data_IF_170299468560
#
_entry.id   IF_170299468560
#
_cell.length_a   1.000
_cell.length_b   1.000
_cell.length_c   1.000
_cell.angle_alpha   90.00
_cell.angle_beta   90.00
_cell.angle_gamma   90.00
#
_symmetry.space_group_name_H-M   'P 1'
#
loop_
_entity.id
_entity.type
_entity.pdbx_description
1 polymer ?
#
# COMPACT_ATOMS: atom_id res chain seq x y z
N UNK A 1 -14.22 13.08 31.54
CA UNK A 1 -14.75 12.21 30.64
C UNK A 1 -13.37 11.41 29.47
N UNK A 2 -13.14 9.95 29.92
CA UNK A 2 -12.66 9.15 29.03
C UNK A 2 -12.97 8.79 27.53
N UNK A 3 -12.77 9.98 26.49
CA UNK A 3 -12.94 9.08 25.32
C UNK A 3 -11.98 8.09 25.21
N UNK A 4 -12.65 7.27 25.51
CA UNK A 4 -12.00 5.62 24.58
C UNK A 4 -11.88 5.91 23.51
N UNK A 5 -10.98 6.52 22.89
CA UNK A 5 -10.74 6.79 21.04
C UNK A 5 -9.88 5.07 20.80
N UNK A 6 -11.43 4.10 20.70
CA UNK A 6 -11.26 2.71 20.05
C UNK A 6 -10.36 2.75 18.65
N UNK A 7 -9.60 2.55 18.45
CA UNK A 7 -9.26 2.43 16.71
C UNK A 7 -9.92 1.19 16.55
N UNK A 8 -10.57 1.26 15.18
CA UNK A 8 -10.80 0.33 14.58
C UNK A 8 -10.11 -0.64 14.23
N UNK A 9 -10.35 -2.00 13.81
CA UNK A 9 -9.56 -3.07 13.18
C UNK A 9 -9.13 -2.52 11.83
N UNK A 10 -8.02 -2.48 11.18
CA UNK A 10 -7.31 -1.69 10.09
C UNK A 10 -8.25 -2.85 9.01
N UNK A 11 -9.20 -2.86 8.53
CA UNK A 11 -9.74 -3.89 7.07
C UNK A 11 -10.23 -3.46 6.05
N UNK A 12 -10.66 -2.15 6.04
CA UNK A 12 -11.25 -1.96 5.04
C UNK A 12 -10.48 -0.99 3.88
N UNK A 13 -10.50 -1.52 2.30
CA UNK A 13 -9.71 -1.42 1.88
C UNK A 13 -10.19 -0.47 0.87
N UNK A 14 -11.40 0.48 1.22
CA UNK A 14 -11.91 1.35 0.15
C UNK A 14 -11.65 2.41 1.51
N UNK A 15 -12.23 3.41 0.47
CA UNK A 15 -12.28 4.72 1.52
C UNK A 15 -13.75 5.45 1.17
N UNK A 16 -14.32 5.43 2.42
CA UNK A 16 -16.05 5.95 2.28
C UNK A 16 -15.84 7.04 2.09
N UNK A 17 -17.19 7.86 1.63
CA UNK A 17 -17.49 9.24 1.72
C UNK A 17 -17.02 10.07 2.98
N UNK A 18 -17.00 9.47 3.88
CA UNK A 18 -16.82 10.38 5.48
C UNK A 18 -15.50 10.35 4.92
N UNK A 19 -14.48 9.21 4.36
CA UNK A 19 -13.10 9.20 5.33
C UNK A 19 -12.39 10.10 4.15
N UNK A 20 -13.18 10.42 2.72
CA UNK A 20 -12.67 11.50 2.24
C UNK A 20 -13.01 12.70 2.79
N UNK A 21 -14.22 12.86 3.33
CA UNK A 21 -14.24 14.69 3.79
C UNK A 21 -13.68 14.57 4.47
N UNK A 22 -13.09 13.39 5.64
CA UNK A 22 -11.78 13.56 6.65
C UNK A 22 -10.80 14.30 6.31
N UNK A 23 -10.31 13.46 4.89
CA UNK A 23 -8.68 13.86 4.30
C UNK A 23 -8.92 15.20 3.66
N UNK A 24 -10.04 15.28 3.04
CA UNK A 24 -10.48 16.45 1.80
C UNK A 24 -10.08 17.97 3.35
N UNK A 25 -10.63 17.85 4.92
CA UNK A 25 -10.57 19.09 5.62
C UNK A 25 -9.39 18.90 6.20
N UNK A 26 -8.73 17.72 6.19
CA UNK A 26 -7.35 17.66 6.96
C UNK A 26 -6.09 18.91 5.84
N UNK A 27 -6.55 18.44 4.43
CA UNK A 27 -5.82 19.46 3.41
C UNK A 27 -5.92 20.85 3.86
N UNK A 28 -7.29 20.95 3.58
CA UNK A 28 -7.88 22.77 3.90
C UNK A 28 -7.19 22.87 4.98
N UNK A 29 -7.22 22.06 6.09
CA UNK A 29 -6.92 23.06 7.42
C UNK A 29 -5.36 23.35 7.36
N UNK A 30 -4.10 21.99 7.11
CA UNK A 30 -3.34 22.35 6.33
C UNK A 30 -2.77 23.68 5.76
N UNK A 31 -3.58 24.03 5.01
CA UNK A 31 -3.34 24.98 3.89
C UNK A 31 -4.07 26.51 4.93
N UNK A 32 -4.82 26.35 5.62
CA UNK A 32 -5.22 27.62 6.89
C UNK A 32 -4.06 27.58 7.73
N UNK A 33 -3.54 27.25 8.08
CA UNK A 33 -2.28 26.80 9.05
C UNK A 33 -1.33 27.12 8.27
N UNK A 34 -1.03 27.52 6.82
CA UNK A 34 0.21 27.73 6.01
C UNK A 34 1.22 26.46 6.50
N UNK A 35 0.78 25.49 6.38
CA UNK A 35 1.58 24.46 6.52
C UNK A 35 2.30 24.04 5.11
N UNK A 36 1.99 24.46 3.89
CA UNK A 36 2.80 24.08 2.34
C UNK A 36 3.54 25.43 2.55
N UNK A 37 3.90 26.43 2.83
CA UNK A 37 4.24 27.54 2.65
C UNK A 37 6.40 27.13 2.35
N UNK A 38 6.25 26.23 2.57
CA UNK A 38 7.94 26.10 2.33
C UNK A 38 8.10 25.89 0.75
N UNK A 39 7.09 25.33 0.12
CA UNK A 39 7.08 25.20 -1.53
C UNK A 39 6.22 25.88 -2.19
N UNK A 40 5.30 26.65 -1.66
CA UNK A 40 4.31 27.42 -1.97
C UNK A 40 4.24 28.95 -1.80
N UNK A 41 5.05 29.56 -0.94
CA UNK A 41 5.34 30.56 -0.40
C UNK A 41 4.21 32.06 -0.41
N UNK A 42 2.85 32.27 0.34
CA UNK A 42 2.57 34.12 0.06
C UNK A 42 4.06 34.22 0.70
N UNK A 43 4.13 35.49 0.10
CA UNK A 43 5.23 36.61 0.10
C UNK A 43 4.14 38.03 0.81
N UNK A 44 5.12 38.24 1.75
CA UNK A 44 5.24 39.80 2.44
C UNK A 44 5.07 40.66 1.02
N UNK A 45 3.92 41.87 0.86
CA UNK A 45 4.38 42.75 -0.45
C UNK A 45 5.37 43.38 -0.10
N UNK A 46 5.80 44.10 0.84
CA UNK A 46 7.11 45.16 1.21
C UNK A 46 7.92 44.64 1.03
N UNK A 47 8.73 43.43 1.80
CA UNK A 47 9.64 43.04 1.91
C UNK A 47 10.13 41.30 1.06
N UNK A 48 9.12 41.44 0.72
CA UNK A 48 8.76 39.83 -0.15
C UNK A 48 9.52 38.49 0.61
N UNK A 49 9.09 38.77 1.94
CA UNK A 49 9.68 37.61 2.71
C UNK A 49 8.45 36.55 3.18
N UNK A 50 8.29 34.98 2.76
CA UNK A 50 7.28 34.57 3.25
C UNK A 50 7.08 34.54 4.38
N UNK A 51 5.47 34.40 4.64
CA UNK A 51 4.26 35.03 5.13
C UNK A 51 3.40 33.78 5.36
N UNK A 52 3.37 32.53 4.51
CA UNK A 52 2.38 32.04 4.61
C UNK A 52 2.22 31.06 3.23
N UNK A 53 0.81 30.41 2.86
CA UNK A 53 0.41 29.56 1.75
C UNK A 53 -0.11 30.21 0.65
N UNK A 54 0.60 30.04 -0.23
CA UNK A 54 -0.18 30.61 -1.39
C UNK A 54 -0.83 29.57 -1.85
N UNK A 55 -2.44 29.85 -1.33
CA UNK A 55 -3.75 28.10 -1.90
C UNK A 55 -3.83 28.23 -3.43
N UNK A 56 -3.71 29.34 -4.03
CA UNK A 56 -4.09 29.23 -5.27
C UNK A 56 -2.90 28.52 -6.15
N UNK A 57 -1.12 29.13 -5.62
CA UNK A 57 -0.39 28.16 -6.22
C UNK A 57 -0.26 26.83 -5.81
N UNK A 58 -0.75 26.33 -4.83
CA UNK A 58 -0.66 25.05 -4.26
C UNK A 58 -1.72 24.16 -5.16
N UNK A 59 -3.07 24.87 -4.62
CA UNK A 59 -4.29 24.09 -5.59
C UNK A 59 -3.60 23.73 -7.64
N UNK A 60 -2.88 24.81 -7.63
CA UNK A 60 -2.92 24.85 -9.26
C UNK A 60 -1.91 23.24 -9.45
N UNK A 61 -0.66 23.33 -8.33
CA UNK A 61 0.03 22.30 -8.35
C UNK A 61 -0.28 20.89 -8.05
N UNK A 62 -1.11 20.92 -6.99
CA UNK A 62 -1.99 19.51 -6.74
C UNK A 62 -2.93 19.14 -7.93
N UNK A 63 -3.63 19.72 -7.97
CA UNK A 63 -4.72 19.31 -9.52
C UNK A 63 -3.57 19.29 -11.26
N UNK A 64 -2.53 20.08 -11.00
CA UNK A 64 -1.46 19.61 -12.27
C UNK A 64 -0.76 18.09 -12.22
N UNK A 65 -0.70 17.97 -10.98
CA UNK A 65 0.13 16.43 -10.62
C UNK A 65 -0.95 15.35 -10.17
N UNK A 66 -2.44 15.51 -9.50
CA UNK A 66 -3.22 14.80 -9.78
C UNK A 66 -4.33 15.56 -10.21
N UNK A 67 -4.59 15.04 -11.36
CA UNK A 67 -5.64 15.70 -12.60
C UNK A 67 -7.02 15.13 -12.22
N UNK A 68 -7.60 13.79 -11.62
CA UNK A 68 -8.64 13.39 -11.60
C UNK A 68 -9.16 13.45 -9.97
N UNK A 69 -8.36 14.46 -9.21
CA UNK A 69 -8.65 15.15 -7.95
C UNK A 69 -9.52 16.22 -8.30
N UNK A 70 -9.31 16.76 -9.29
CA UNK A 70 -10.22 18.09 -9.20
C UNK A 70 -11.27 18.60 -8.90
N UNK A 71 -12.18 17.71 -9.69
CA UNK A 71 -13.22 17.91 -8.93
C UNK A 71 -14.03 17.13 -7.97
N UNK A 72 -12.71 16.99 -7.18
CA UNK A 72 -13.30 16.02 -5.92
C UNK A 72 -13.73 16.87 -4.51
N UNK A 73 -13.68 17.88 -4.59
CA UNK A 73 -14.32 19.01 -3.39
C UNK A 73 -16.00 19.30 -3.75
N UNK A 74 -16.21 19.62 -4.75
CA UNK A 74 -17.57 19.61 -5.34
C UNK A 74 -18.18 18.11 -5.09
N UNK A 75 -18.19 16.70 -5.63
CA UNK A 75 -18.01 15.54 -5.22
C UNK A 75 -18.26 15.39 -3.73
N UNK A 76 -17.56 15.80 -2.78
CA UNK A 76 -18.03 15.99 -1.67
C UNK A 76 -18.85 16.96 -1.03
N UNK A 77 -19.29 17.71 -1.43
CA UNK A 77 -20.41 18.61 -1.11
C UNK A 77 -21.77 18.48 -1.94
N UNK A 78 -21.95 17.44 -2.87
CA UNK A 78 -23.32 17.86 -3.09
C UNK A 78 -24.21 17.14 -2.00
N UNK A 79 -25.28 17.74 -2.06
CA UNK A 79 -26.03 18.12 -0.95
C UNK A 79 -28.06 17.35 -1.30
N UNK A 80 -28.48 16.46 -1.30
CA UNK A 80 -29.45 16.46 -0.69
C UNK A 80 -30.74 16.16 -1.76
N UNK A 81 -30.19 16.35 -2.77
CA UNK A 81 -31.10 15.97 -4.28
C UNK A 81 -30.60 14.93 -4.79
N UNK A 82 -29.48 13.72 -4.92
CA UNK A 82 -28.85 12.48 -5.66
C UNK A 82 -28.97 11.71 -4.61
N UNK A 83 -29.50 10.23 -4.53
CA UNK A 83 -29.00 9.32 -4.15
C UNK A 83 -27.31 8.74 -3.86
N UNK A 84 -27.14 8.20 -2.67
CA UNK A 84 -25.53 8.68 -2.53
C UNK A 84 -25.21 7.47 -3.82
N UNK A 85 -26.01 6.85 -4.22
CA UNK A 85 -25.49 5.77 -5.01
C UNK A 85 -25.55 6.20 -6.36
N UNK A 86 -25.68 7.53 -6.73
CA UNK A 86 -24.97 8.19 -7.73
C UNK A 86 -23.99 9.48 -8.11
N UNK A 87 -23.22 8.91 -6.53
CA UNK A 87 -21.95 10.06 -6.25
C UNK A 87 -21.08 9.62 -7.11
N UNK A 88 -20.24 10.09 -7.91
CA UNK A 88 -18.89 9.56 -8.11
C UNK A 88 -17.58 9.96 -6.99
N UNK A 89 -17.22 9.41 -6.73
CA UNK A 89 -15.91 9.89 -6.17
C UNK A 89 -14.68 9.13 -6.40
N UNK A 90 -13.54 10.38 -6.19
CA UNK A 90 -12.29 9.51 -6.84
C UNK A 90 -11.90 8.29 -6.51
N UNK A 91 -10.94 7.42 -7.29
CA UNK A 91 -10.65 6.11 -6.79
C UNK A 91 -9.63 6.52 -5.46
N UNK A 92 -9.81 5.52 -4.47
CA UNK A 92 -8.97 5.66 -3.64
C UNK A 92 -7.23 5.77 -3.81
N UNK A 93 -6.67 5.54 -5.30
CA UNK A 93 -5.67 5.64 -5.39
C UNK A 93 -5.20 6.76 -5.84
N UNK A 94 -5.82 7.78 -6.84
CA UNK A 94 -6.01 9.31 -6.29
C UNK A 94 -6.15 10.02 -5.36
N UNK A 95 -6.95 9.52 -4.33
CA UNK A 95 -6.69 10.40 -3.26
C UNK A 95 -5.39 9.78 -2.01
N UNK A 96 -4.83 8.64 -2.69
CA UNK A 96 -3.52 8.29 -2.18
C UNK A 96 -2.36 9.20 -2.79
N UNK A 97 -2.62 9.25 -3.87
CA UNK A 97 -1.76 9.96 -4.87
C UNK A 97 -1.47 11.30 -4.03
N UNK A 98 -3.06 12.30 -3.60
CA UNK A 98 -2.69 13.97 -3.20
C UNK A 98 -2.13 13.26 -1.91
N UNK A 99 -2.35 12.82 -1.09
CA UNK A 99 -1.71 11.77 0.01
C UNK A 99 -0.43 12.43 0.32
N UNK A 100 -0.08 11.33 -0.69
CA UNK A 100 1.62 11.56 -0.60
C UNK A 100 2.27 13.01 -1.20
N UNK A 101 1.88 13.04 -2.16
CA UNK A 101 2.15 14.50 -2.79
C UNK A 101 2.04 15.49 -1.94
N UNK A 102 1.35 15.52 -0.88
CA UNK A 102 0.99 16.70 0.41
C UNK A 102 1.97 16.00 1.33
N UNK A 103 2.65 15.09 1.80
CA UNK A 103 3.60 14.69 2.58
C UNK A 103 4.94 15.22 1.85
N UNK A 104 5.11 15.77 0.47
CA UNK A 104 6.05 15.68 -0.14
C UNK A 104 6.41 17.26 0.26
N UNK A 105 5.16 18.03 0.43
CA UNK A 105 5.38 19.38 0.26
C UNK A 105 4.89 20.25 1.54
N UNK A 106 4.57 19.17 2.90
CA UNK A 106 4.00 19.70 3.89
C UNK A 106 5.27 19.95 5.28
N UNK A 107 5.52 21.62 5.79
CA UNK A 107 6.47 21.95 6.65
C UNK A 107 5.63 22.42 7.86
N UNK A 108 6.25 22.42 9.10
CA UNK A 108 5.92 22.58 10.38
C UNK A 108 5.87 24.55 10.57
N UNK A 109 4.92 24.66 10.34
CA UNK A 109 5.01 26.59 10.16
C UNK A 109 5.68 27.25 11.75
N UNK A 110 6.58 28.37 11.23
CA UNK A 110 7.21 28.69 12.50
C UNK A 110 7.02 30.26 12.62
N UNK A 111 7.20 31.14 13.26
CA UNK A 111 7.32 32.15 13.44
C UNK A 111 8.94 32.80 13.34
N UNK A 112 8.90 33.98 12.36
CA UNK A 112 10.37 33.97 12.28
C UNK A 112 10.72 35.49 13.25
N UNK A 113 9.26 36.17 13.05
CA UNK A 113 9.00 37.32 13.30
C UNK A 113 8.18 38.36 13.35
N UNK A 114 7.08 39.10 14.00
CA UNK A 114 5.81 39.70 13.58
C UNK A 114 6.06 41.23 12.68
N UNK A 115 5.60 40.59 11.62
CA UNK A 115 5.35 42.21 11.29
C UNK A 115 4.67 43.50 11.59
N UNK A 116 4.59 44.01 11.90
CA UNK A 116 3.59 45.39 12.91
C UNK A 116 2.63 46.07 11.58
N UNK A 117 3.22 46.32 10.19
CA UNK A 117 2.68 47.14 9.67
C UNK A 117 1.74 46.58 8.56
N UNK A 118 2.00 45.13 8.50
CA UNK A 118 0.71 44.41 7.70
C UNK A 118 0.40 43.32 8.73
N UNK A 119 0.68 43.36 10.07
CA UNK A 119 0.07 42.74 10.98
C UNK A 119 -0.35 41.34 11.23
N UNK A 120 1.00 40.55 10.24
CA UNK A 120 0.98 39.29 9.91
C UNK A 120 2.58 39.18 10.86
N UNK A 121 2.96 37.85 11.36
CA UNK A 121 4.40 37.06 11.00
C UNK A 121 4.66 36.40 9.58
N UNK A 122 6.19 36.72 9.82
CA UNK A 122 6.96 36.01 8.30
C UNK A 122 6.91 34.57 8.96
N UNK A 123 7.62 33.80 7.58
CA UNK A 123 7.42 32.86 8.42
C UNK A 123 8.53 31.71 8.03
N UNK A 124 9.19 30.62 8.91
CA UNK A 124 9.75 29.69 8.20
C UNK A 124 9.11 28.24 8.26
N UNK A 125 9.57 27.55 7.88
CA UNK A 125 9.10 25.63 8.04
C UNK A 125 10.11 25.09 8.34
N UNK A 126 9.68 24.01 9.14
CA UNK A 126 10.57 22.74 9.74
C UNK A 126 9.67 21.44 8.84
N UNK A 127 10.65 20.93 7.59
CA UNK A 127 10.00 20.00 7.06
C UNK A 127 10.17 18.72 8.20
N UNK A 128 10.71 18.24 9.12
CA UNK A 128 11.08 16.55 9.50
C UNK A 128 9.90 16.62 10.28
N UNK A 129 9.49 17.90 11.24
CA UNK A 129 8.38 18.36 12.20
C UNK A 129 7.01 18.00 11.62
N UNK A 130 6.97 18.76 10.25
CA UNK A 130 5.73 18.92 9.54
C UNK A 130 5.52 17.37 8.80
N UNK A 131 5.98 17.25 8.49
CA UNK A 131 6.34 15.05 7.71
C UNK A 131 5.52 13.95 8.97
N UNK A 132 6.50 14.06 10.04
CA UNK A 132 6.47 13.25 11.38
C UNK A 132 5.06 13.61 11.73
N UNK A 133 4.23 15.16 11.75
CA UNK A 133 2.66 15.54 12.49
C UNK A 133 1.88 15.33 11.39
N UNK A 134 2.22 15.48 10.32
CA UNK A 134 1.24 15.06 9.04
C UNK A 134 1.04 13.35 9.17
N UNK A 135 2.22 12.69 8.46
CA UNK A 135 1.91 11.44 8.63
C UNK A 135 0.64 10.56 10.19
N UNK A 136 1.52 11.51 11.70
CA UNK A 136 0.65 10.91 12.62
C UNK A 136 -0.79 11.20 12.57
N UNK A 137 -1.22 12.33 11.77
CA UNK A 137 -2.66 12.68 11.56
C UNK A 137 -3.42 11.71 10.25
N UNK A 138 -2.54 11.85 9.62
CA UNK A 138 -3.60 10.58 7.87
C UNK A 138 -3.66 9.14 8.41
N UNK A 139 -2.41 8.78 10.07
CA UNK A 139 -2.83 7.33 10.49
C UNK A 139 -3.97 7.47 11.49
N UNK A 140 -4.31 8.79 12.28
CA UNK A 140 -5.21 8.74 12.98
C UNK A 140 -6.30 8.55 12.32
N UNK A 141 -6.77 9.29 10.72
CA UNK A 141 -7.97 9.22 9.92
C UNK A 141 -7.51 7.70 9.77
N UNK A 142 -7.07 7.36 9.27
CA UNK A 142 -7.00 5.45 8.41
C UNK A 142 -7.10 4.74 9.77
N UNK A 143 -6.60 4.75 11.04
CA UNK A 143 -7.12 3.86 12.32
C UNK A 143 -8.49 4.20 13.03
N UNK A 144 -9.01 5.51 13.07
CA UNK A 144 -10.19 5.77 13.65
C UNK A 144 -11.65 4.85 12.33
N UNK A 145 -11.16 5.33 10.96
CA UNK A 145 -12.06 4.85 10.14
C UNK A 145 -12.24 3.41 9.73
N UNK A 146 -10.96 2.88 10.32
CA UNK A 146 -10.36 1.17 9.98
C UNK A 146 -9.82 0.69 8.65
N UNK A 147 -9.18 1.93 7.79
CA UNK A 147 -8.48 1.74 6.80
C UNK A 147 -7.22 1.07 6.76
N UNK A 148 -6.89 -0.01 6.19
CA UNK A 148 -5.88 -1.44 6.13
C UNK A 148 -4.72 -0.72 5.45
N UNK A 149 -4.52 0.63 5.55
CA UNK A 149 -3.11 1.51 4.47
C UNK A 149 -2.58 2.14 6.13
N UNK A 150 -1.87 2.46 5.76
CA UNK A 150 -0.63 3.35 6.71
C UNK A 150 0.44 3.88 5.54
N UNK A 151 0.83 5.24 6.33
CA UNK A 151 1.31 6.04 5.88
C UNK A 151 2.66 6.18 6.89
N UNK A 152 4.20 5.85 5.98
CA UNK A 152 4.90 5.54 6.38
C UNK A 152 5.97 6.87 6.73
N UNK A 153 7.41 6.93 7.13
CA UNK A 153 7.67 7.89 7.60
C UNK A 153 8.64 8.01 6.20
N UNK A 154 8.76 7.54 5.02
CA UNK A 154 9.33 8.34 3.52
C UNK A 154 7.64 9.08 3.19
N UNK A 155 6.89 9.44 3.59
CA UNK A 155 5.61 9.71 3.23
C UNK A 155 4.89 8.91 2.38
N UNK A 156 5.13 7.53 2.04
CA UNK A 156 4.32 6.97 1.50
C UNK A 156 3.72 5.73 1.87
N UNK A 157 2.10 5.24 1.21
CA UNK A 157 1.24 5.08 2.16
C UNK A 157 1.64 3.39 1.70
N UNK A 158 1.62 2.48 2.32
CA UNK A 158 1.26 1.28 1.96
C UNK A 158 0.00 -0.02 2.93
N UNK A 159 -0.26 -1.00 2.20
CA UNK A 159 -1.10 -1.96 2.24
C UNK A 159 -1.12 -2.27 3.78
N UNK A 160 -1.86 -1.80 4.86
CA UNK A 160 -1.30 -3.11 6.35
C UNK A 160 -2.02 -5.04 5.50
N UNK A 161 -1.17 -5.33 6.53
CA UNK A 161 -1.93 -6.82 5.99
C UNK A 161 -2.02 -7.62 7.73
N UNK A 162 -2.77 -8.38 7.78
CA UNK A 162 -2.83 -8.87 9.45
C UNK A 162 -1.47 -9.41 9.70
N UNK A 163 -0.64 -9.46 11.09
CA UNK A 163 0.34 -9.36 11.63
C UNK A 163 0.89 -11.10 11.19
N UNK A 164 0.15 -12.28 11.63
CA UNK A 164 0.95 -13.62 10.97
C UNK A 164 1.23 -13.35 10.39
N UNK A 165 0.65 -12.77 9.11
CA UNK A 165 1.01 -13.22 7.50
C UNK A 165 2.00 -11.72 7.14
N UNK A 166 1.94 -10.69 7.62
CA UNK A 166 3.34 -9.88 7.66
C UNK A 166 4.30 -9.99 8.19
N UNK A 167 4.06 -10.49 9.37
CA UNK A 167 5.78 -11.45 9.97
C UNK A 167 6.31 -12.18 9.24
N UNK A 168 5.84 -13.20 8.61
CA UNK A 168 6.22 -14.12 7.79
C UNK A 168 6.99 -13.47 6.59
N UNK A 169 5.95 -12.69 5.75
CA UNK A 169 6.32 -11.94 4.71
C UNK A 169 7.65 -10.94 5.01
N UNK A 170 7.64 -10.67 6.18
CA UNK A 170 9.02 -8.99 6.68
C UNK A 170 9.88 -9.73 6.19
N UNK A 171 10.22 -11.34 7.06
CA UNK A 171 11.62 -11.94 7.34
C UNK A 171 12.10 -12.22 5.98
N UNK A 172 11.06 -13.07 5.30
CA UNK A 172 11.33 -13.69 3.83
C UNK A 172 12.82 -13.04 3.27
N UNK A 173 13.72 -14.04 3.41
CA UNK A 173 15.10 -13.65 2.32
C UNK A 173 15.24 -14.68 1.49
N UNK A 174 14.98 -14.25 0.47
CA UNK A 174 15.29 -15.71 -0.61
C UNK A 174 16.58 -15.81 -1.26
N UNK A 175 17.33 -17.13 -0.93
CA UNK A 175 18.10 -17.45 -1.41
C UNK A 175 18.08 -18.82 -2.06
N UNK A 176 17.17 -19.14 -2.85
CA UNK A 176 17.20 -20.18 -3.50
C UNK A 176 18.14 -21.08 -4.24
N UNK A 177 19.12 -20.50 -4.80
CA UNK A 177 20.38 -20.82 -5.52
C UNK A 177 20.10 -20.23 -7.69
N UNK A 178 18.82 -20.07 -7.58
CA UNK A 178 18.34 -19.24 -9.02
C UNK A 178 17.72 -17.89 -8.75
N UNK A 179 18.62 -16.77 -9.31
CA UNK A 179 18.54 -15.36 -9.53
C UNK A 179 16.84 -15.18 -10.16
N UNK A 180 16.83 -15.68 -10.78
CA UNK A 180 15.34 -15.45 -11.40
C UNK A 180 13.86 -15.75 -10.42
N UNK A 181 14.22 -16.92 -9.74
CA UNK A 181 13.34 -17.29 -8.83
C UNK A 181 13.38 -16.49 -7.96
N UNK A 182 14.78 -16.16 -6.80
CA UNK A 182 14.62 -15.60 -5.95
C UNK A 182 13.97 -13.82 -5.94
N UNK A 183 14.51 -13.20 -7.55
CA UNK A 183 13.80 -11.96 -8.38
C UNK A 183 11.80 -11.98 -8.28
N UNK A 184 11.41 -13.12 -8.50
CA UNK A 184 10.37 -13.30 -8.99
C UNK A 184 9.34 -13.07 -7.18
N UNK A 185 10.30 -13.93 -6.12
CA UNK A 185 9.42 -14.08 -5.18
C UNK A 185 9.95 -12.67 -4.36
N UNK A 186 10.98 -12.05 -4.54
CA UNK A 186 10.87 -10.43 -4.09
C UNK A 186 9.71 -9.56 -4.91
N UNK A 187 9.70 -9.50 -5.77
CA UNK A 187 8.68 -8.77 -6.47
C UNK A 187 7.19 -9.44 -6.33
N UNK A 188 6.81 -10.31 -5.88
CA UNK A 188 5.84 -11.33 -5.56
C UNK A 188 5.35 -10.70 -3.64
N UNK A 189 6.34 -10.48 -3.35
CA UNK A 189 6.30 -10.26 -2.13
C UNK A 189 5.99 -8.15 -1.99
N UNK A 190 6.82 -7.82 -2.68
CA UNK A 190 6.97 -6.09 -2.45
C UNK A 190 5.21 -6.12 -2.93
N UNK A 191 4.93 -6.74 -4.52
CA UNK A 191 3.69 -6.06 -4.86
C UNK A 191 2.20 -6.42 -3.64
N UNK A 192 2.10 -7.52 -3.14
CA UNK A 192 1.46 -7.76 -2.25
C UNK A 192 1.15 -6.52 -1.02
N UNK A 193 2.42 -6.00 -0.85
CA UNK A 193 2.18 -5.01 0.31
C UNK A 193 1.92 -3.55 -0.71
N UNK A 194 1.71 -3.33 -1.81
CA UNK A 194 1.87 -2.32 -2.86
C UNK A 194 -0.15 -1.80 -2.61
N UNK A 195 0.00 -0.57 -2.48
CA UNK A 195 -1.70 0.01 -2.40
C UNK A 195 -2.15 0.08 -3.27
N UNK A 196 -1.80 -0.04 -4.72
CA UNK A 196 -2.37 0.03 -5.67
C UNK A 196 -3.16 -1.77 -6.09
N UNK A 197 -4.91 -0.75 -6.27
CA UNK A 197 -5.34 -2.92 -6.34
C UNK A 197 -4.86 -3.55 -7.44
N UNK A 198 -4.35 -3.61 -8.27
CA UNK A 198 -4.15 -4.14 -9.43
C UNK A 198 -2.38 -4.63 -9.20
N UNK A 199 -1.93 -4.00 -8.30
CA UNK A 199 -0.73 -4.61 -7.60
C UNK A 199 -1.07 -6.16 -6.89
N UNK A 200 -2.47 -6.84 -6.55
CA UNK A 200 -2.39 -7.91 -6.15
C UNK A 200 -2.72 -8.95 -6.98
N UNK A 201 -2.74 -8.61 -8.66
CA UNK A 201 -2.65 -9.60 -9.23
C UNK A 201 -1.26 -9.96 -9.82
N UNK A 202 -0.56 -8.74 -10.19
CA UNK A 202 1.06 -8.77 -10.09
C UNK A 202 1.63 -9.45 -9.19
N UNK A 203 1.70 -9.34 -7.84
CA UNK A 203 1.92 -10.15 -7.02
C UNK A 203 1.51 -11.74 -6.65
N UNK A 204 0.29 -12.25 -7.52
CA UNK A 204 0.16 -13.81 -7.42
C UNK A 204 0.50 -14.46 -8.63
N UNK A 205 0.84 -13.48 -9.80
CA UNK A 205 0.88 -13.82 -10.80
C UNK A 205 2.52 -14.55 -10.88
N UNK A 206 3.56 -13.39 -10.03
CA UNK A 206 4.75 -13.41 -9.97
C UNK A 206 5.02 -14.59 -8.75
N UNK A 207 4.46 -14.70 -7.86
CA UNK A 207 4.35 -16.05 -6.74
C UNK A 207 4.07 -17.41 -7.42
N UNK A 208 3.21 -16.93 -8.39
CA UNK A 208 3.22 -18.36 -9.60
C UNK A 208 4.10 -18.97 -9.87
N UNK A 209 4.30 -17.99 -10.96
CA UNK A 209 5.95 -17.86 -11.82
C UNK A 209 7.01 -17.96 -11.11
N UNK A 210 7.12 -18.06 -9.69
CA UNK A 210 7.82 -18.44 -8.80
C UNK A 210 7.83 -20.07 -8.58
N UNK A 211 6.57 -20.30 -7.85
CA UNK A 211 6.47 -21.64 -7.73
C UNK A 211 6.22 -23.01 -8.73
N UNK A 212 6.42 -22.13 -10.24
CA UNK A 212 6.71 -23.35 -11.44
C UNK A 212 8.46 -23.13 -11.18
N UNK A 213 8.94 -22.50 -11.22
CA UNK A 213 10.28 -22.68 -11.06
C UNK A 213 10.45 -23.59 -9.64
N UNK A 214 10.20 -23.44 -8.40
CA UNK A 214 10.51 -24.03 -7.63
C UNK A 214 10.42 -25.45 -7.88
N UNK A 215 9.10 -25.78 -8.62
CA UNK A 215 8.94 -27.29 -9.18
C UNK A 215 10.29 -27.90 -9.83
N UNK A 216 11.40 -27.24 -9.71
CA UNK A 216 12.62 -27.80 -10.52
C UNK A 216 13.80 -27.75 -10.51
N UNK A 217 13.85 -26.88 -9.14
CA UNK A 217 14.91 -26.54 -8.58
C UNK A 217 15.91 -27.89 -8.12
N UNK A 218 15.62 -29.23 -7.32
CA UNK A 218 15.97 -30.30 -7.42
C UNK A 218 16.62 -30.72 -9.16
N UNK A 219 16.07 -30.33 -9.80
CA UNK A 219 16.34 -31.29 -11.17
C UNK A 219 15.32 -31.14 -12.42
N UNK A 220 16.09 -29.75 -12.90
CA UNK A 220 15.39 -29.43 -14.40
C UNK A 220 14.50 -30.31 -15.14
N UNK A 221 15.35 -31.40 -15.48
CA UNK A 221 14.81 -32.99 -16.44
C UNK A 221 13.71 -33.44 -15.90
N UNK A 222 13.28 -33.24 -14.67
CA UNK A 222 12.22 -34.03 -14.75
C UNK A 222 11.58 -33.65 -13.34
N UNK A 223 10.41 -32.82 -13.15
CA UNK A 223 9.99 -31.85 -12.93
C UNK A 223 9.39 -32.81 -11.55
N UNK A 224 8.38 -33.88 -12.03
CA UNK A 224 7.81 -35.12 -11.14
C UNK A 224 8.76 -35.87 -9.90
N UNK A 225 10.28 -35.79 -10.47
CA UNK A 225 10.97 -35.80 -9.13
C UNK A 225 11.92 -35.06 -8.67
N UNK A 226 11.64 -33.81 -9.36
CA UNK A 226 12.18 -32.34 -8.50
C UNK A 226 11.41 -32.28 -7.23
N UNK A 227 10.15 -32.45 -7.89
CA UNK A 227 9.35 -32.31 -6.89
C UNK A 227 8.99 -33.23 -5.36
N UNK A 228 8.95 -34.43 -5.74
CA UNK A 228 9.18 -35.57 -4.66
C UNK A 228 10.42 -35.28 -4.06
N UNK A 229 11.96 -34.99 -4.83
CA UNK A 229 13.04 -34.68 -4.00
C UNK A 229 12.76 -33.56 -2.72
N UNK A 230 12.23 -32.31 -3.13
CA UNK A 230 11.81 -31.16 -2.73
C UNK A 230 11.18 -31.32 -1.38
N UNK A 231 9.91 -32.22 -1.56
CA UNK A 231 8.98 -32.45 -0.25
C UNK A 231 9.46 -33.77 0.63
N UNK A 232 9.96 -34.31 0.04
CA UNK A 232 10.89 -35.28 1.17
C UNK A 232 12.39 -34.66 2.00
N UNK A 233 12.90 -33.49 1.46
CA UNK A 233 13.71 -33.11 2.23
C UNK A 233 12.83 -32.36 3.37
N UNK A 234 11.32 -32.03 3.33
CA UNK A 234 10.61 -31.16 4.19
C UNK A 234 9.72 -32.22 5.22
N UNK A 235 10.00 -33.14 4.67
CA UNK A 235 8.39 -33.84 5.20
C UNK A 235 9.36 -34.84 6.55
N UNK A 236 8.55 -34.80 7.77
CA UNK A 236 8.99 -35.56 8.80
C UNK A 236 8.49 -37.17 8.81
N UNK A 237 7.70 -37.11 7.92
CA UNK A 237 7.31 -38.96 7.92
C UNK A 237 6.21 -38.77 6.01
N UNK A 238 5.82 -39.77 6.22
CA UNK A 238 5.35 -40.21 4.78
C UNK A 238 3.63 -39.72 4.73
N UNK A 239 3.11 -39.64 5.91
CA UNK A 239 1.66 -38.35 6.04
C UNK A 239 1.76 -37.27 5.58
N UNK A 240 3.21 -36.74 6.28
CA UNK A 240 3.53 -35.25 6.04
C UNK A 240 4.04 -34.93 4.59
N UNK A 241 4.31 -35.80 3.87
CA UNK A 241 5.28 -35.94 2.50
C UNK A 241 3.87 -35.98 1.86
N UNK A 242 2.77 -36.79 1.68
CA UNK A 242 1.67 -36.91 0.89
C UNK A 242 0.65 -35.57 0.83
N UNK A 243 0.77 -34.98 2.52
CA UNK A 243 -0.18 -34.02 2.35
C UNK A 243 0.78 -33.00 1.70
N UNK A 244 1.86 -32.35 1.74
CA UNK A 244 2.60 -31.89 1.14
C UNK A 244 2.50 -31.72 -0.74
N UNK A 245 2.80 -33.00 -0.75
CA UNK A 245 2.27 -33.03 -2.33
C UNK A 245 0.89 -33.27 -3.25
N UNK A 246 -0.07 -33.61 -1.69
CA UNK A 246 -2.00 -33.14 -2.21
C UNK A 246 -1.76 -31.39 -2.50
N UNK A 247 -1.11 -30.56 -1.38
CA UNK A 247 -1.45 -29.00 -1.43
C UNK A 247 -0.70 -28.46 -2.40
N UNK A 248 0.72 -29.13 -3.03
CA UNK A 248 1.26 -28.55 -4.54
C UNK A 248 0.09 -29.31 -5.90
N UNK A 249 -0.17 -30.59 -5.98
CA UNK A 249 -0.90 -30.41 -7.01
C UNK A 249 -2.55 -29.57 -6.76
N UNK A 250 -2.99 -29.36 -5.32
CA UNK A 250 -4.44 -28.35 -5.49
C UNK A 250 -4.30 -27.00 -6.07
N UNK A 251 -2.85 -26.16 -5.68
CA UNK A 251 -2.35 -25.05 -5.95
C UNK A 251 -2.21 -25.17 -7.69
N UNK A 252 -1.62 -25.91 -8.03
CA UNK A 252 -1.29 -26.39 -9.80
C UNK A 252 -2.46 -26.04 -10.15
N UNK A 253 -3.04 -27.08 -9.97
CA UNK A 253 -4.70 -27.12 -10.40
C UNK A 253 -5.52 -25.59 -10.49
N UNK A 254 -5.50 -25.23 -9.61
CA UNK A 254 -5.67 -23.87 -9.01
C UNK A 254 -5.20 -22.58 -10.13
N UNK A 255 -3.90 -22.89 -10.38
CA UNK A 255 -2.92 -21.94 -11.25
C UNK A 255 -3.53 -22.87 -13.05
N UNK A 256 -3.42 -23.46 -12.99
CA UNK A 256 -4.19 -24.05 -14.54
C UNK A 256 -5.68 -23.61 -14.60
N UNK A 257 -6.54 -23.50 -13.98
CA UNK A 257 -8.14 -23.36 -13.89
C UNK A 257 -8.27 -21.75 -14.01
N UNK A 258 -7.96 -21.02 -12.97
CA UNK A 258 -7.99 -19.51 -12.74
C UNK A 258 -6.90 -18.78 -13.72
N UNK A 259 -7.48 -17.85 -13.88
CA UNK A 259 -6.57 -16.83 -14.69
C UNK A 259 -5.57 -16.24 -13.84
N UNK A 260 -4.59 -16.97 -13.54
CA UNK A 260 -3.31 -16.12 -12.36
C UNK A 260 -2.41 -16.28 -13.40
N UNK A 261 -2.29 -16.99 -14.62
CA UNK A 261 -1.01 -16.19 -15.17
C UNK A 261 -1.26 -15.55 -16.35
N UNK A 262 -1.20 -14.16 -17.15
CA UNK A 262 -1.25 -13.55 -17.63
C UNK A 262 -1.72 -14.42 -19.42
N UNK A 263 -2.90 -14.24 -19.48
CA UNK A 263 -3.29 -14.39 -21.17
C UNK A 263 -3.74 -15.64 -21.49
N UNK A 264 -4.40 -16.84 -20.71
CA UNK A 264 -5.03 -17.78 -21.53
C UNK A 264 -6.28 -17.42 -21.41
N UNK A 265 -6.57 -17.65 -22.81
CA UNK A 265 -7.87 -17.64 -23.34
C UNK A 265 -8.90 -18.87 -22.91
N UNK A 266 -9.45 -18.19 -22.55
CA UNK A 266 -11.05 -19.15 -21.75
C UNK A 266 -11.06 -19.59 -20.03
N UNK A 267 -9.73 -18.92 -19.63
CA UNK A 267 -10.07 -19.67 -17.92
C UNK A 267 -10.83 -18.31 -17.11
N UNK A 268 -11.32 -18.68 -16.07
CA UNK A 268 -12.09 -18.20 -14.84
C UNK A 268 -11.49 -16.99 -14.43
N UNK A 269 -12.04 -15.91 -14.76
CA UNK A 269 -10.86 -14.54 -14.08
C UNK A 269 -11.35 -14.14 -12.79
N UNK A 270 -10.33 -14.00 -12.17
CA UNK A 270 -10.27 -14.11 -10.28
C UNK A 270 -11.19 -12.25 -9.76
N UNK A 271 -11.27 -11.78 -11.20
CA UNK A 271 -11.87 -10.46 -10.80
C UNK A 271 -11.24 -9.47 -10.15
N UNK A 272 -11.63 -8.38 -9.88
CA UNK A 272 -10.98 -7.53 -8.28
C UNK A 272 -11.40 -7.97 -7.31
N UNK A 273 -11.95 -9.22 -6.80
CA UNK A 273 -12.10 -9.43 -5.26
C UNK A 273 -10.41 -9.41 -4.84
N UNK A 274 -10.22 -8.41 -3.85
CA UNK A 274 -8.77 -8.69 -3.39
C UNK A 274 -8.23 -9.30 -1.96
N UNK A 275 -9.74 -9.50 -1.22
CA UNK A 275 -9.54 -11.11 -0.86
C UNK A 275 -9.14 -12.44 -0.70
N UNK A 276 -10.09 -12.63 -2.09
CA UNK A 276 -9.96 -14.10 -2.36
C UNK A 276 -8.17 -14.20 -2.89
N UNK A 277 -7.51 -13.07 -3.97
CA UNK A 277 -6.23 -13.06 -3.92
C UNK A 277 -5.44 -12.88 -2.87
N UNK A 278 -5.62 -12.40 -2.01
CA UNK A 278 -5.14 -12.28 -0.99
C UNK A 278 -4.79 -13.43 -0.30
N UNK A 279 -6.16 -14.66 -0.05
CA UNK A 279 -6.25 -16.03 0.29
C UNK A 279 -5.53 -16.92 -0.33
N UNK A 280 -5.58 -16.67 -2.07
CA UNK A 280 -4.71 -17.33 -2.52
C UNK A 280 -3.31 -17.48 -2.66
N UNK A 281 -2.52 -15.80 -2.50
CA UNK A 281 -1.17 -15.32 -2.35
C UNK A 281 -0.90 -16.02 -0.89
N UNK A 282 -1.48 -15.87 0.35
CA UNK A 282 -1.14 -16.20 1.42
C UNK A 282 -0.93 -17.84 1.32
N UNK A 283 -1.99 -18.65 0.80
CA UNK A 283 -1.79 -19.87 0.54
C UNK A 283 -0.47 -20.59 -0.09
N UNK A 284 -0.42 -19.57 -1.39
CA UNK A 284 1.17 -20.23 -1.97
C UNK A 284 2.34 -19.84 -1.24
N UNK A 285 2.17 -18.48 -0.70
CA UNK A 285 3.13 -18.27 -0.22
C UNK A 285 3.76 -18.85 0.91
N UNK A 286 2.46 -19.06 1.88
CA UNK A 286 3.15 -19.96 3.43
C UNK A 286 3.43 -21.44 2.96
N UNK A 287 2.74 -22.20 1.26
CA UNK A 287 3.69 -23.52 1.01
C UNK A 287 5.22 -23.55 0.99
N UNK A 288 5.53 -22.00 -0.14
CA UNK A 288 6.56 -21.85 -0.20
C UNK A 288 7.44 -21.53 0.63
N UNK A 289 7.34 -20.63 1.76
CA UNK A 289 8.19 -20.47 2.85
C UNK A 289 8.67 -21.62 3.00
N UNK A 290 7.50 -22.70 3.79
CA UNK A 290 7.78 -24.42 4.12
C UNK A 290 8.58 -24.75 3.38
N UNK A 291 8.90 -24.77 2.41
CA UNK A 291 9.52 -25.87 1.20
C UNK A 291 10.31 -25.17 1.22
N UNK A 292 11.02 -23.79 1.00
CA UNK A 292 11.79 -22.74 1.30
C UNK A 292 13.33 -23.07 2.16
N UNK A 293 12.28 -22.85 3.60
CA UNK A 293 12.82 -23.15 5.05
C UNK A 293 13.60 -24.42 5.17
N UNK A 294 12.86 -25.86 4.46
CA UNK A 294 13.15 -27.08 4.77
C UNK A 294 14.22 -27.58 4.18
N UNK A 295 14.39 -26.76 2.77
CA UNK A 295 15.48 -27.22 2.06
C UNK A 295 16.68 -25.89 2.33
N UNK A 296 16.96 -25.28 3.78
CA UNK A 296 17.62 -24.31 3.52
C UNK A 296 18.18 -23.25 2.45
N UNK A 297 17.10 -22.79 1.74
CA UNK A 297 16.81 -21.53 0.87
C UNK A 297 16.38 -20.53 1.32
N UNK A 298 16.22 -19.99 2.48
CA UNK A 298 16.12 -18.76 3.08
C UNK A 298 17.30 -18.03 3.45
N UNK A 299 17.48 -16.56 3.52
CA UNK A 299 19.00 -16.35 4.04
C UNK A 299 19.27 -16.78 5.73
N UNK A 300 20.18 -16.33 5.78
CA UNK A 300 20.55 -16.43 7.15
C UNK A 300 20.08 -16.13 8.09
N UNK A 301 19.43 -14.94 8.48
CA UNK A 301 18.48 -14.25 9.05
C UNK A 301 16.94 -14.16 9.21
N UNK A 302 16.46 -15.20 8.73
CA UNK A 302 15.07 -15.46 8.59
C UNK A 302 14.79 -15.57 9.69
#
# INVERSE_FOLDING_TARGET
>A
MSISSTLKVRRFIELDLDTQRAISALIDRLKATNAFGIDFPATCNDSGTPCGTDEALFDASLYGMVPDLKDWKSQLQEHWHRADEDRTLPSIGVVFDALEWCAQHVGKPASRGWHDYYKHDHLRWDRATGLEDYISEVNAIFGRKGIAYEMRTDGRIYRLVDAPAAEILGRARFQTGDRATDDLLETARTRFFDRDPSAGQDAIEKLWDAFERVKTLELHTNKKFSVEQLIERVASSPEHAAMLDAEMKALTDIGNEWRIRHHEIGKTDLGENRQLKDYLFLRLFSLLYCLLVGTSRLGADA
#
